data_IF_663975253977
#
_entry.id   IF_663975253977
#
_cell.length_a   1.000
_cell.length_b   1.000
_cell.length_c   1.000
_cell.angle_alpha   90.00
_cell.angle_beta   90.00
_cell.angle_gamma   90.00
#
_symmetry.space_group_name_H-M   'P 1'
#
loop_
_entity.id
_entity.type
_entity.pdbx_description
1 polymer ?
#
# COMPACT_ATOMS: atom_id res chain seq x y z
N UNK A 1 -1.47 3.68 -5.59
CA UNK A 1 -1.55 2.37 -6.37
C UNK A 1 -2.26 2.70 -7.81
N UNK A 2 -2.21 1.92 -8.63
CA UNK A 2 -3.19 2.70 -9.58
C UNK A 2 -4.12 1.43 -9.51
N UNK A 3 -5.04 2.13 -9.16
CA UNK A 3 -6.81 1.61 -9.20
C UNK A 3 -7.06 1.00 -10.55
N UNK A 4 -6.73 1.56 -11.44
CA UNK A 4 -7.13 0.71 -12.99
C UNK A 4 -6.56 -0.79 -13.07
N UNK A 5 -5.56 -0.82 -12.70
CA UNK A 5 -4.67 -2.49 -12.73
C UNK A 5 -5.09 -2.82 -11.71
N UNK A 6 -5.86 -2.61 -10.30
CA UNK A 6 -6.56 -3.41 -9.55
C UNK A 6 -7.75 -4.21 -10.47
N UNK A 7 -8.62 -2.56 -10.79
CA UNK A 7 -9.88 -3.55 -11.67
C UNK A 7 -9.52 -4.40 -13.22
N UNK A 8 -8.65 -3.96 -13.57
CA UNK A 8 -8.40 -4.89 -14.87
C UNK A 8 -7.89 -6.62 -14.43
N UNK A 9 -7.03 -6.64 -13.54
CA UNK A 9 -6.54 -7.57 -12.96
C UNK A 9 -7.98 -8.52 -11.75
N UNK A 10 -8.95 -8.04 -12.06
CA UNK A 10 -10.01 -8.79 -11.01
C UNK A 10 -9.76 -9.00 -9.86
N UNK A 11 -8.39 -7.86 -8.84
CA UNK A 11 -8.28 -7.53 -7.56
C UNK A 11 -9.09 -7.15 -6.32
N UNK A 12 -9.85 -6.07 -7.64
CA UNK A 12 -10.82 -5.21 -6.49
C UNK A 12 -11.31 -5.80 -5.25
N UNK A 13 -11.85 -6.96 -5.63
CA UNK A 13 -12.70 -7.44 -4.79
C UNK A 13 -12.03 -8.48 -3.40
N UNK A 14 -10.78 -8.64 -3.59
CA UNK A 14 -10.01 -9.53 -3.11
C UNK A 14 -9.29 -8.98 -1.75
N UNK A 15 -9.68 -7.82 -1.21
CA UNK A 15 -9.04 -7.04 -0.01
C UNK A 15 -10.17 -5.83 0.00
N UNK A 16 -9.65 -4.98 1.13
CA UNK A 16 -9.87 -3.73 2.06
C UNK A 16 -8.72 -2.96 1.57
N UNK A 17 -9.65 -1.71 0.39
CA UNK A 17 -8.39 -0.94 -0.30
C UNK A 17 -9.42 0.18 0.32
N UNK A 18 -8.15 1.37 0.72
CA UNK A 18 -8.01 2.23 1.13
C UNK A 18 -7.81 3.16 -0.20
N UNK A 19 -8.57 4.43 -0.30
CA UNK A 19 -8.41 5.32 -1.17
C UNK A 19 -7.88 6.47 -0.94
N UNK A 20 -6.33 6.85 -2.07
CA UNK A 20 -5.84 8.40 -1.43
C UNK A 20 -6.70 9.37 -2.81
N UNK A 21 -6.09 10.12 -3.03
CA UNK A 21 -6.01 10.84 -4.03
C UNK A 21 -6.69 10.33 -5.48
N UNK A 22 -7.55 10.65 -6.11
CA UNK A 22 -7.58 10.08 -7.28
C UNK A 22 -6.14 10.92 -8.60
N UNK A 23 -5.80 9.92 -9.37
CA UNK A 23 -4.66 10.81 -10.02
C UNK A 23 -4.77 11.70 -11.81
N UNK A 24 -6.12 11.08 -11.76
CA UNK A 24 -7.10 11.33 -13.36
C UNK A 24 -8.30 10.91 -13.22
N UNK A 25 -9.33 12.03 -14.01
CA UNK A 25 -10.48 12.24 -13.86
C UNK A 25 -10.90 10.54 -14.37
N UNK A 26 -10.42 9.67 -15.62
CA UNK A 26 -10.62 8.84 -15.96
C UNK A 26 -10.91 7.82 -14.77
N UNK A 27 -9.91 7.79 -13.93
CA UNK A 27 -9.59 6.90 -12.35
C UNK A 27 -11.29 7.60 -11.97
N UNK A 28 -11.17 8.33 -11.62
CA UNK A 28 -12.84 8.78 -10.74
C UNK A 28 -14.07 8.49 -11.57
N UNK A 29 -13.87 8.26 -12.90
CA UNK A 29 -15.38 7.70 -13.44
C UNK A 29 -15.34 6.43 -13.51
N UNK A 30 -14.15 5.77 -13.62
CA UNK A 30 -14.16 4.20 -13.55
C UNK A 30 -14.30 3.99 -11.77
N UNK A 31 -14.53 4.67 -10.93
CA UNK A 31 -14.28 4.25 -9.61
C UNK A 31 -16.36 4.47 -9.32
N UNK A 32 -16.84 5.83 -9.76
CA UNK A 32 -17.87 6.26 -9.67
C UNK A 32 -18.91 5.59 -10.30
N UNK A 33 -18.68 4.40 -11.50
CA UNK A 33 -19.71 3.39 -11.61
C UNK A 33 -19.51 2.50 -10.58
N UNK A 34 -18.45 2.48 -9.95
CA UNK A 34 -18.56 1.10 -9.19
C UNK A 34 -19.27 1.52 -7.40
N UNK A 35 -19.75 2.79 -7.48
CA UNK A 35 -20.45 3.26 -5.67
C UNK A 35 -21.61 2.82 -5.95
N UNK A 36 -22.38 2.16 -4.60
CA UNK A 36 -21.23 3.39 -3.32
C UNK A 36 -19.96 1.74 -2.82
N UNK A 37 -19.26 2.60 -2.95
CA UNK A 37 -17.97 1.86 -2.16
C UNK A 37 -17.47 2.37 -1.00
N UNK A 38 -18.07 1.39 0.45
CA UNK A 38 -17.70 1.32 1.12
C UNK A 38 -16.13 1.20 1.81
N UNK A 39 -15.43 2.36 1.08
CA UNK A 39 -13.92 2.19 1.34
C UNK A 39 -13.24 2.28 2.76
N UNK A 40 -13.89 3.45 3.58
CA UNK A 40 -13.66 3.53 5.05
C UNK A 40 -14.82 3.73 5.20
N UNK A 41 -14.88 3.17 7.00
CA UNK A 41 -15.80 3.81 7.86
C UNK A 41 -15.12 5.41 8.32
N UNK A 42 -16.49 5.81 8.09
CA UNK A 42 -16.31 7.16 8.95
C UNK A 42 -15.68 7.13 9.90
N UNK A 43 -14.54 7.56 10.21
CA UNK A 43 -13.70 8.06 11.47
C UNK A 43 -14.62 9.77 11.34
N UNK A 44 -14.71 9.59 12.66
CA UNK A 44 -14.63 11.44 12.94
C UNK A 44 -13.20 11.95 13.29
N UNK A 45 -12.58 11.15 13.31
CA UNK A 45 -10.87 11.74 13.20
C UNK A 45 -10.34 10.53 12.54
N UNK A 46 -9.89 10.76 10.93
CA UNK A 46 -8.85 10.19 10.37
C UNK A 46 -7.05 10.31 10.62
N UNK A 47 -6.91 10.50 11.52
CA UNK A 47 -5.52 10.54 12.19
C UNK A 47 -4.61 8.75 12.00
N UNK A 48 -3.76 9.84 11.25
CA UNK A 48 -2.20 9.26 11.02
C UNK A 48 -2.16 8.32 11.82
N UNK A 49 -2.01 7.97 13.14
CA UNK A 49 -1.87 7.31 14.33
C UNK A 49 -2.50 6.03 14.51
N UNK A 50 -4.23 5.87 13.81
CA UNK A 50 -5.05 5.61 14.14
C UNK A 50 -4.76 3.75 13.63
N UNK A 51 -5.25 3.03 14.34
CA UNK A 51 -4.70 1.43 14.25
C UNK A 51 -6.29 0.57 14.09
N UNK A 52 -6.58 0.32 13.28
CA UNK A 52 -7.52 -0.25 12.83
C UNK A 52 -7.50 -2.10 12.78
N UNK A 53 -7.64 -2.68 14.13
CA UNK A 53 -6.71 -3.66 14.24
C UNK A 53 -7.63 -4.85 13.27
N UNK A 54 -8.81 -4.86 13.62
CA UNK A 54 -9.50 -5.88 12.77
C UNK A 54 -9.32 -5.90 10.95
N UNK A 55 -9.01 -5.03 10.62
CA UNK A 55 -8.56 -4.93 9.41
C UNK A 55 -7.85 -5.68 9.21
N UNK A 56 -6.15 -5.70 9.86
CA UNK A 56 -5.17 -6.45 9.42
C UNK A 56 -5.41 -7.89 9.97
N UNK A 57 -6.40 -8.21 11.23
CA UNK A 57 -6.65 -9.34 11.24
C UNK A 57 -7.58 -10.24 10.52
N UNK A 58 -8.23 -9.37 9.67
CA UNK A 58 -8.80 -10.04 8.81
C UNK A 58 -8.85 -10.40 7.10
N UNK A 59 -7.03 -9.69 6.86
CA UNK A 59 -6.82 -10.08 5.74
C UNK A 59 -4.80 -10.71 5.88
N UNK A 60 -4.63 -11.28 5.05
CA UNK A 60 -3.29 -11.75 5.03
C UNK A 60 -1.61 -11.11 4.61
N UNK A 61 -2.18 -9.90 4.13
CA UNK A 61 -1.16 -9.06 3.68
C UNK A 61 -1.64 -7.45 3.38
N UNK A 62 -0.58 -6.77 3.74
CA UNK A 62 -0.93 -4.71 3.47
C UNK A 62 -0.59 -4.65 2.18
N UNK A 63 -0.46 -4.29 1.11
CA UNK A 63 -0.16 -3.57 -0.11
C UNK A 63 0.44 -2.22 0.66
N UNK A 64 1.36 -1.17 0.80
CA UNK A 64 1.44 0.01 1.13
C UNK A 64 1.81 0.61 -0.34
N UNK A 65 1.17 1.68 -0.36
CA UNK A 65 1.60 2.62 -1.34
C UNK A 65 1.89 4.17 -0.63
N UNK A 66 3.03 4.53 -0.39
CA UNK A 66 3.98 5.47 -0.10
C UNK A 66 3.49 6.91 -1.23
N UNK A 67 3.50 8.06 -0.66
CA UNK A 67 2.80 9.43 -1.34
C UNK A 67 4.45 9.73 -2.39
N UNK A 68 5.49 9.50 -1.86
CA UNK A 68 6.30 9.95 -2.59
C UNK A 68 6.71 9.22 -2.44
N UNK A 69 7.30 8.61 -4.32
CA UNK A 69 7.95 7.17 -4.57
C UNK A 69 8.93 7.90 -5.68
N UNK A 70 9.30 8.87 -6.52
CA UNK A 70 9.82 9.35 -7.11
C UNK A 70 11.02 10.25 -6.81
N UNK A 71 11.61 10.52 -5.48
CA UNK A 71 12.05 10.88 -4.90
C UNK A 71 13.63 10.97 -5.21
N UNK A 72 14.70 11.60 -5.05
CA UNK A 72 15.97 11.27 -4.08
C UNK A 72 16.24 11.08 -2.46
N UNK A 73 15.01 11.23 -2.11
CA UNK A 73 14.94 11.16 -0.31
C UNK A 73 14.20 10.20 -0.25
N UNK A 74 14.72 9.41 0.31
CA UNK A 74 13.94 8.11 1.12
C UNK A 74 12.37 8.18 2.02
N UNK A 75 11.27 8.42 1.47
CA UNK A 75 10.31 8.85 2.26
C UNK A 75 9.29 7.30 2.62
N UNK A 76 8.79 7.53 4.63
CA UNK A 76 8.51 6.60 4.84
C UNK A 76 7.13 7.75 5.49
N UNK A 77 5.94 7.18 5.32
CA UNK A 77 4.88 7.44 5.83
C UNK A 77 4.29 6.78 7.36
N UNK A 78 3.18 7.39 7.71
CA UNK A 78 2.35 6.51 8.61
C UNK A 78 1.84 5.03 8.11
N UNK A 79 1.86 5.16 6.54
CA UNK A 79 1.20 4.01 6.01
C UNK A 79 1.99 2.49 6.25
N UNK A 80 3.29 2.67 6.51
CA UNK A 80 4.13 1.55 6.29
C UNK A 80 4.28 1.16 8.30
N UNK A 81 4.21 2.63 8.78
CA UNK A 81 4.46 2.20 10.59
C UNK A 81 3.25 1.41 10.66
N UNK A 82 1.63 1.61 10.06
CA UNK A 82 0.59 0.79 10.74
C UNK A 82 1.01 -0.95 10.28
N UNK A 83 0.79 -1.59 8.99
CA UNK A 83 1.33 -2.73 9.72
C UNK A 83 2.51 -3.65 10.09
N UNK A 84 3.26 -2.70 10.32
CA UNK A 84 4.56 -2.63 11.39
C UNK A 84 4.43 -3.03 12.66
N UNK A 85 3.27 -2.27 13.15
CA UNK A 85 2.87 -2.27 14.76
C UNK A 85 1.81 -2.77 15.12
N UNK A 86 1.04 -3.36 13.96
CA UNK A 86 -0.20 -4.23 13.48
C UNK A 86 0.55 -5.96 13.70
N UNK A 87 1.80 -6.30 13.73
CA UNK A 87 2.48 -7.19 13.25
C UNK A 87 2.03 -8.07 11.96
N UNK A 88 1.96 -7.17 11.50
CA UNK A 88 1.34 -7.70 9.89
C UNK A 88 2.09 -7.83 9.05
N UNK A 89 2.19 -8.57 8.05
CA UNK A 89 2.77 -8.94 6.80
C UNK A 89 2.30 -7.84 5.93
N UNK A 90 3.31 -7.24 5.24
CA UNK A 90 3.40 -6.18 4.22
C UNK A 90 4.37 -5.98 2.82
N UNK A 91 3.81 -5.49 1.82
CA UNK A 91 4.58 -5.46 0.88
C UNK A 91 4.61 -3.46 0.37
N UNK A 92 5.82 -2.98 0.58
CA UNK A 92 5.53 -1.26 0.19
C UNK A 92 6.14 -0.94 -1.28
N UNK A 93 5.32 0.11 -1.61
CA UNK A 93 5.72 0.42 -3.16
C UNK A 93 5.94 2.00 -2.82
N UNK A 94 6.95 1.56 -2.53
CA UNK A 94 8.09 3.31 -1.96
C UNK A 94 9.26 3.87 -2.99
N UNK A 95 10.07 4.28 -2.26
CA UNK A 95 11.46 4.60 -3.15
C UNK A 95 11.87 3.38 -2.97
N UNK A 96 13.19 3.56 -3.84
CA UNK A 96 14.18 2.42 -3.68
C UNK A 96 14.50 2.19 -2.72
N UNK A 97 15.34 0.84 -1.98
CA UNK A 97 15.84 0.55 -1.00
C UNK A 97 14.56 0.91 0.60
N UNK A 98 13.53 0.88 0.25
CA UNK A 98 12.63 1.15 1.60
C UNK A 98 12.96 -0.13 2.31
N UNK A 99 12.85 -1.28 2.20
CA UNK A 99 12.60 -2.55 2.94
C UNK A 99 14.53 -2.38 3.43
N UNK A 100 15.39 -2.73 2.51
CA UNK A 100 16.76 -2.20 2.90
C UNK A 100 16.85 -1.15 4.00
N UNK A 101 16.26 -0.30 4.12
CA UNK A 101 16.56 0.80 5.38
C UNK A 101 15.82 0.31 5.75
N UNK A 102 14.40 -0.27 6.44
CA UNK A 102 13.84 -0.95 7.88
C UNK A 102 14.64 -2.19 8.21
N UNK A 103 15.57 -2.64 7.44
CA UNK A 103 16.11 -3.77 7.66
C UNK A 103 17.53 -3.37 8.44
N UNK A 104 18.32 -2.08 8.08
CA UNK A 104 19.32 -1.50 8.98
C UNK A 104 18.72 -0.55 10.12
N UNK A 105 17.19 -0.18 10.35
CA UNK A 105 16.69 0.03 11.71
C UNK A 105 16.39 -1.20 12.33
N UNK A 106 16.53 -2.28 11.70
CA UNK A 106 16.44 -3.38 12.88
C UNK A 106 15.22 -3.72 12.75
N UNK A 107 14.23 -3.34 11.88
CA UNK A 107 13.15 -4.01 11.54
C UNK A 107 13.16 -5.57 11.11
N UNK A 108 12.33 -6.55 11.29
CA UNK A 108 12.15 -7.34 10.98
C UNK A 108 10.86 -7.09 9.39
N UNK A 109 11.77 -7.74 8.30
CA UNK A 109 10.99 -7.96 6.76
C UNK A 109 10.42 -9.33 6.43
N UNK A 110 9.62 -9.84 5.14
CA UNK A 110 9.48 -10.79 5.04
C UNK A 110 10.30 -11.02 3.86
N UNK A 111 11.70 -11.26 3.88
CA UNK A 111 12.33 -11.88 2.54
C UNK A 111 12.13 -13.14 3.39
N UNK A 112 11.48 -13.93 4.12
CA UNK A 112 11.44 -15.71 4.33
C UNK A 112 10.17 -16.21 3.49
N UNK A 113 9.55 -15.13 2.60
CA UNK A 113 8.24 -15.89 1.92
C UNK A 113 8.28 -14.91 1.03
N UNK A 114 8.73 -13.56 0.58
CA UNK A 114 8.19 -12.79 -0.52
C UNK A 114 9.67 -12.25 -0.80
N UNK A 115 9.64 -12.25 -1.89
CA UNK A 115 11.24 -11.91 -3.07
C UNK A 115 11.06 -10.50 -2.75
N UNK A 116 11.63 -9.91 -2.05
CA UNK A 116 12.07 -8.63 -1.49
C UNK A 116 12.69 -8.06 -2.61
N UNK A 117 12.82 -8.68 -3.48
CA UNK A 117 13.93 -7.47 -5.10
C UNK A 117 13.37 -6.36 -5.56
N UNK A 118 11.72 -6.76 -5.51
CA UNK A 118 11.57 -5.26 -6.39
C UNK A 118 11.63 -4.07 -5.30
N UNK A 119 12.26 -4.10 -4.39
CA UNK A 119 12.80 -2.72 -3.42
C UNK A 119 13.69 -2.03 -4.54
N UNK A 120 14.86 -2.52 -5.03
CA UNK A 120 15.14 -2.15 -5.85
C UNK A 120 15.09 -2.01 -7.57
N UNK A 121 13.86 -1.88 -7.72
CA UNK A 121 13.76 -1.41 -9.48
C UNK A 121 13.11 0.23 -9.05
N UNK A 122 13.62 0.59 -9.78
CA UNK A 122 13.13 1.96 -10.07
C UNK A 122 11.89 2.46 -10.27
N UNK A 123 11.59 1.52 -11.46
CA UNK A 123 10.21 1.66 -12.23
C UNK A 123 8.99 1.50 -11.75
N UNK A 124 8.27 2.17 -10.92
CA UNK A 124 7.00 1.34 -10.30
C UNK A 124 5.84 0.54 -10.76
N UNK A 125 5.96 0.86 -12.14
CA UNK A 125 4.99 0.09 -12.99
C UNK A 125 5.21 -1.48 -13.01
N UNK A 126 6.84 -1.09 -12.82
CA UNK A 126 7.69 -2.84 -13.13
C UNK A 126 7.50 -3.01 -11.73
N UNK A 127 7.43 -2.36 -10.16
CA UNK A 127 7.35 -3.24 -9.01
C UNK A 127 6.12 -3.77 -8.87
N UNK A 128 5.25 -2.56 -9.31
CA UNK A 128 4.16 -4.02 -9.23
C UNK A 128 3.50 -5.24 -10.17
N UNK A 129 4.54 -5.26 -11.23
CA UNK A 129 4.54 -6.56 -11.87
C UNK A 129 5.02 -8.03 -11.58
N UNK A 130 6.33 -7.66 -10.03
CA UNK A 130 6.56 -8.27 -9.40
C UNK A 130 5.87 -9.00 -8.29
N UNK A 131 4.43 -8.46 -8.12
CA UNK A 131 3.39 -8.55 -6.96
C UNK A 131 2.16 -9.89 -7.73
#
# INVERSE_FOLDING_TARGET
MDFVFLIKNNLFDKGKISLGKFDSDEEYEELSKMTPIEIDRTLDINWAANIELPDYESTFISLVTETLIDTSILFMSEKIWKPIVAGHPFIVLGNVNTISYLKEQGYKTFDRWIDESYDLEPDHHKKLIWL
#
